data_IF_831486704121
#
_entry.id   IF_831486704121
#
_cell.length_a   1.000
_cell.length_b   1.000
_cell.length_c   1.000
_cell.angle_alpha   90.00
_cell.angle_beta   90.00
_cell.angle_gamma   90.00
#
_symmetry.space_group_name_H-M   'P 1'
#
loop_
_entity.id
_entity.type
_entity.pdbx_description
1 polymer ?
#
# COMPACT_ATOMS: atom_id res chain seq x y z
N UNK A 1 -4.40 21.23 -19.97
CA UNK A 1 -4.68 20.15 -21.10
C UNK A 1 -3.73 19.71 -22.07
N UNK A 2 -3.29 18.36 -22.03
CA UNK A 2 -2.13 17.96 -22.62
C UNK A 2 -2.74 18.10 -24.43
N UNK A 3 -1.25 18.29 -25.18
CA UNK A 3 -1.15 18.27 -26.65
C UNK A 3 -0.55 17.01 -27.02
N UNK A 4 -0.85 16.74 -28.17
CA UNK A 4 0.19 16.03 -29.17
C UNK A 4 1.73 16.65 -28.93
N UNK A 5 2.72 15.79 -28.49
CA UNK A 5 4.21 15.99 -28.30
C UNK A 5 4.20 16.78 -26.84
N UNK A 6 3.39 16.88 -26.17
CA UNK A 6 3.56 17.74 -24.58
C UNK A 6 4.39 16.42 -23.89
N UNK A 7 5.10 16.85 -23.03
CA UNK A 7 5.96 15.89 -22.34
C UNK A 7 5.37 16.37 -21.03
N UNK A 8 5.15 14.77 -20.38
CA UNK A 8 4.94 15.36 -18.84
C UNK A 8 5.88 14.23 -18.01
N UNK A 9 6.33 15.04 -16.83
CA UNK A 9 7.10 14.92 -15.88
C UNK A 9 6.67 14.72 -14.57
N UNK A 10 6.73 13.35 -14.41
CA UNK A 10 5.93 12.86 -12.82
C UNK A 10 7.47 12.66 -11.97
N UNK A 11 7.39 13.74 -11.25
CA UNK A 11 7.95 14.53 -9.85
C UNK A 11 7.57 13.35 -9.02
N UNK A 12 8.57 13.37 -7.90
CA UNK A 12 8.63 12.61 -6.62
C UNK A 12 7.50 13.58 -5.47
N UNK A 13 6.32 12.65 -5.06
CA UNK A 13 5.39 12.95 -4.24
C UNK A 13 5.61 13.74 -3.37
N UNK A 14 5.41 15.21 -2.06
CA UNK A 14 5.41 15.93 -1.87
C UNK A 14 4.83 15.07 -0.23
N UNK A 15 4.12 14.76 -0.48
CA UNK A 15 3.09 14.40 0.86
C UNK A 15 2.37 13.34 0.99
N UNK A 16 2.52 12.22 -0.41
CA UNK A 16 2.29 11.01 -0.01
C UNK A 16 2.87 9.65 -0.92
N UNK A 17 3.01 8.72 -0.81
CA UNK A 17 3.79 7.60 -1.02
C UNK A 17 3.05 7.35 -2.66
N UNK A 18 1.85 7.47 -2.85
CA UNK A 18 1.23 7.19 -4.43
C UNK A 18 0.93 8.21 -5.17
N UNK A 19 1.14 8.62 -6.16
CA UNK A 19 0.48 9.29 -6.99
C UNK A 19 -0.54 8.58 -8.52
N UNK A 20 -1.55 9.35 -8.89
CA UNK A 20 -2.50 8.84 -10.02
C UNK A 20 -2.20 9.64 -10.88
N UNK A 21 -2.31 8.88 -11.84
CA UNK A 21 -2.46 9.75 -13.07
C UNK A 21 -4.11 9.33 -14.16
N UNK A 22 -5.11 10.04 -14.59
CA UNK A 22 -6.07 9.89 -14.89
C UNK A 22 -5.78 10.70 -16.41
N UNK A 23 -6.40 10.27 -16.91
CA UNK A 23 -6.66 10.25 -18.51
C UNK A 23 -8.48 10.13 -19.15
N UNK A 24 -8.95 11.37 -19.91
CA UNK A 24 -10.26 11.21 -20.32
C UNK A 24 -10.18 9.81 -21.16
N UNK A 25 -11.64 9.23 -20.82
CA UNK A 25 -11.41 7.98 -21.25
C UNK A 25 -10.97 6.92 -20.99
N UNK A 26 -9.82 6.70 -20.35
CA UNK A 26 -9.43 6.24 -19.48
C UNK A 26 -8.03 6.05 -20.22
N UNK A 27 -7.18 4.87 -20.16
CA UNK A 27 -6.18 4.21 -20.65
C UNK A 27 -6.63 2.39 -21.20
N UNK A 28 -6.40 1.99 -22.41
CA UNK A 28 -7.08 0.80 -23.51
C UNK A 28 -5.72 0.24 -22.94
N UNK A 29 -6.51 -0.36 -22.22
CA UNK A 29 -5.47 -1.68 -21.27
C UNK A 29 -6.37 -2.96 -21.28
N UNK A 30 -5.65 -4.31 -21.94
CA UNK A 30 -5.77 -5.53 -22.30
C UNK A 30 -6.97 -6.09 -20.71
N UNK A 31 -7.66 -6.60 -19.76
CA UNK A 31 -7.48 -7.22 -18.90
C UNK A 31 -6.42 -8.38 -18.89
N UNK A 32 -6.32 -8.42 -17.58
CA UNK A 32 -5.86 -9.78 -17.42
C UNK A 32 -6.44 -10.55 -16.18
N UNK A 33 -7.12 -11.30 -16.32
CA UNK A 33 -8.14 -12.01 -15.33
C UNK A 33 -9.49 -11.25 -14.72
N UNK A 34 -9.70 -10.20 -15.56
CA UNK A 34 -10.62 -9.33 -15.71
C UNK A 34 -10.09 -7.82 -14.96
N UNK A 35 -8.75 -7.95 -14.35
CA UNK A 35 -8.31 -6.80 -13.76
C UNK A 35 -7.15 -6.02 -14.64
N UNK A 36 -7.22 -4.73 -14.80
CA UNK A 36 -6.18 -3.86 -15.26
C UNK A 36 -4.64 -3.70 -14.36
N UNK A 37 -5.24 -4.29 -13.09
CA UNK A 37 -3.95 -4.22 -12.51
C UNK A 37 -2.65 -4.81 -12.76
N UNK A 38 -1.20 -4.41 -12.19
CA UNK A 38 -0.38 -4.80 -12.55
C UNK A 38 0.59 -5.10 -11.47
N UNK A 39 0.71 -6.85 -10.91
CA UNK A 39 1.54 -7.08 -9.60
C UNK A 39 2.86 -7.23 -10.31
N UNK A 40 3.90 -6.59 -10.11
CA UNK A 40 5.20 -6.51 -10.57
C UNK A 40 6.33 -7.41 -10.27
N UNK A 41 5.27 -8.05 -8.69
CA UNK A 41 6.60 -8.74 -8.16
C UNK A 41 6.01 -10.56 -8.54
N UNK A 42 5.29 -11.01 -8.24
CA UNK A 42 4.87 -12.05 -9.61
C UNK A 42 5.23 -11.73 -11.18
N UNK A 43 5.20 -10.57 -11.45
CA UNK A 43 5.08 -10.53 -13.22
C UNK A 43 3.66 -10.83 -13.78
N UNK A 44 2.78 -10.34 -13.00
CA UNK A 44 1.76 -10.89 -13.39
C UNK A 44 0.95 -9.46 -13.65
N UNK A 45 -0.11 -9.66 -14.85
CA UNK A 45 -1.23 -8.73 -15.48
C UNK A 45 -1.02 -7.63 -16.49
N UNK A 46 -1.45 -6.78 -16.80
CA UNK A 46 -0.36 -6.23 -18.23
C UNK A 46 0.86 -5.47 -18.07
N UNK A 47 1.14 -4.94 -19.66
CA UNK A 47 2.25 -4.90 -20.19
C UNK A 47 3.49 -5.91 -19.74
N UNK A 48 2.60 -7.20 -19.50
CA UNK A 48 3.86 -8.76 -18.79
C UNK A 48 3.62 -8.69 -17.48
N UNK A 49 3.53 -7.84 -16.83
CA UNK A 49 3.46 -7.56 -15.73
C UNK A 49 4.20 -6.61 -15.02
N UNK A 50 5.33 -5.98 -16.13
CA UNK A 50 6.30 -5.28 -15.60
C UNK A 50 6.05 -3.78 -15.09
N UNK A 51 6.74 -3.19 -14.68
CA UNK A 51 7.38 -1.41 -14.61
C UNK A 51 7.03 -1.02 -15.76
N UNK A 52 5.92 0.03 -15.60
CA UNK A 52 6.31 0.57 -17.00
C UNK A 52 7.67 1.69 -17.33
N UNK A 53 8.36 1.72 -18.44
CA UNK A 53 9.80 1.80 -18.25
C UNK A 53 9.62 3.41 -19.15
N UNK A 54 10.98 4.20 -19.74
CA UNK A 54 10.77 5.24 -20.55
C UNK A 54 10.96 4.46 -22.11
N UNK A 55 9.70 5.37 -22.59
CA UNK A 55 9.62 4.93 -24.26
C UNK A 55 8.49 4.01 -24.41
N UNK A 56 8.17 3.49 -22.95
CA UNK A 56 6.53 2.34 -23.34
C UNK A 56 5.31 3.37 -23.83
N UNK A 57 4.93 2.33 -24.72
CA UNK A 57 3.82 3.37 -25.38
C UNK A 57 2.67 2.63 -24.41
N UNK A 58 1.46 3.23 -24.29
CA UNK A 58 0.47 3.03 -23.59
C UNK A 58 -1.06 3.46 -24.19
N UNK A 59 -1.85 2.68 -24.46
CA UNK A 59 -3.19 2.95 -25.22
C UNK A 59 -3.85 3.53 -24.63
N UNK A 60 -4.86 4.65 -25.23
CA UNK A 60 -5.75 5.45 -24.42
C UNK A 60 -7.05 5.67 -25.15
N UNK A 61 -7.97 5.35 -24.92
CA UNK A 61 -9.65 5.70 -25.06
C UNK A 61 -9.61 7.01 -25.50
N UNK A 62 -10.04 7.15 -26.91
CA UNK A 62 -10.49 8.72 -27.51
C UNK A 62 -11.75 8.14 -27.21
N UNK A 63 -11.94 9.56 -26.23
CA UNK A 63 -13.66 10.00 -25.72
C UNK A 63 -13.83 11.44 -26.82
N UNK A 64 -15.08 11.21 -27.83
CA UNK A 64 -15.36 12.21 -28.28
C UNK A 64 -16.54 13.15 -27.76
N UNK A 65 -17.02 13.03 -26.58
CA UNK A 65 -17.90 13.48 -25.33
C UNK A 65 -17.04 14.92 -24.90
N UNK A 66 -17.71 15.79 -25.10
CA UNK A 66 -17.43 17.23 -24.17
C UNK A 66 -16.78 17.17 -23.61
N UNK A 67 -15.37 18.47 -23.29
CA UNK A 67 -14.05 18.09 -22.65
C UNK A 67 -14.39 18.98 -21.46
N UNK A 68 -14.71 17.80 -20.04
CA UNK A 68 -15.12 18.74 -19.18
C UNK A 68 -13.94 18.61 -18.04
N UNK A 69 -13.68 19.88 -17.71
CA UNK A 69 -12.36 19.89 -16.70
C UNK A 69 -12.98 19.46 -15.66
N UNK A 70 -12.11 18.74 -14.97
CA UNK A 70 -12.59 17.61 -13.49
C UNK A 70 -11.11 18.47 -12.37
N UNK A 71 -11.59 18.96 -11.16
CA UNK A 71 -10.80 18.99 -10.03
C UNK A 71 -11.40 18.09 -8.99
N UNK A 72 -10.48 17.71 -8.42
CA UNK A 72 -11.07 17.10 -7.10
C UNK A 72 -10.54 17.60 -5.80
N UNK A 73 -11.27 18.09 -4.61
CA UNK A 73 -10.49 18.34 -3.65
C UNK A 73 -9.62 17.64 -3.05
N UNK A 74 -8.22 17.47 -2.33
CA UNK A 74 -7.11 17.03 -1.64
C UNK A 74 -7.60 16.72 -0.20
N UNK A 75 -8.60 15.63 0.00
CA UNK A 75 -8.29 15.09 1.11
C UNK A 75 -7.45 15.73 2.17
N UNK A 76 -7.86 16.13 3.29
CA UNK A 76 -7.09 16.34 4.67
C UNK A 76 -7.19 15.01 5.08
N UNK A 77 -5.90 14.90 5.31
CA UNK A 77 -5.46 13.64 6.20
C UNK A 77 -5.06 13.94 6.98
N UNK A 78 -5.25 13.37 8.15
CA UNK A 78 -4.42 13.74 9.34
C UNK A 78 -3.44 12.59 9.49
N UNK A 79 -2.17 13.00 9.42
CA UNK A 79 -0.72 12.23 9.09
C UNK A 79 -0.01 12.02 10.17
N UNK A 80 -0.61 12.78 11.41
CA UNK A 80 0.53 12.02 12.79
C UNK A 80 -0.51 10.70 13.56
N UNK A 81 -1.70 11.03 13.32
CA UNK A 81 -2.31 9.21 13.69
C UNK A 81 -3.07 8.05 13.03
N UNK A 82 -2.64 7.34 13.35
CA UNK A 82 -3.52 6.35 12.27
C UNK A 82 -4.04 5.43 13.57
N UNK A 83 -5.40 5.29 13.67
CA UNK A 83 -6.25 4.43 14.21
C UNK A 83 -6.89 3.02 13.80
N UNK A 84 -6.40 1.98 15.16
CA UNK A 84 -5.71 0.48 15.28
C UNK A 84 -6.86 -0.32 16.00
N UNK A 85 -7.47 -1.19 15.48
CA UNK A 85 -8.07 -2.25 16.58
C UNK A 85 -6.77 -3.34 16.82
N UNK A 86 -7.24 -3.39 18.13
CA UNK A 86 -6.07 -5.20 18.25
C UNK A 86 -6.47 -6.05 17.87
N UNK A 87 -5.29 -7.04 17.09
CA UNK A 87 -5.28 -7.68 16.42
C UNK A 87 -5.67 -9.09 17.19
N UNK A 88 -5.78 -10.34 16.34
CA UNK A 88 -6.01 -11.33 17.11
C UNK A 88 -4.80 -12.24 17.95
N UNK A 89 -3.81 -11.68 17.69
CA UNK A 89 -2.53 -12.33 18.40
C UNK A 89 -1.73 -10.71 19.23
N UNK A 90 -2.85 -9.81 19.26
CA UNK A 90 -2.35 -8.91 20.56
C UNK A 90 -1.71 -9.51 21.49
N UNK A 91 -2.39 -10.25 22.21
CA UNK A 91 -1.56 -10.98 23.58
C UNK A 91 -0.62 -11.71 23.35
N UNK A 92 -0.06 -11.84 22.16
CA UNK A 92 1.27 -12.74 21.89
C UNK A 92 2.60 -11.76 22.34
N UNK A 93 2.00 -10.34 22.48
CA UNK A 93 3.33 -9.39 22.63
C UNK A 93 3.59 -9.12 24.32
N UNK A 94 4.67 -8.62 24.58
CA UNK A 94 4.86 -8.39 26.23
C UNK A 94 3.72 -7.25 26.60
N UNK A 95 3.44 -6.74 28.11
CA UNK A 95 2.99 -5.61 28.11
C UNK A 95 3.57 -4.41 27.99
N UNK A 96 5.05 -4.22 27.77
CA UNK A 96 5.84 -3.13 27.73
C UNK A 96 5.53 -2.92 25.97
N UNK A 97 5.67 -3.97 25.09
CA UNK A 97 5.38 -3.71 23.46
C UNK A 97 4.40 -3.52 23.44
N UNK A 98 3.11 -3.87 24.19
CA UNK A 98 1.79 -3.66 23.87
C UNK A 98 1.76 -2.33 23.88
N UNK A 99 2.08 -1.52 25.33
CA UNK A 99 2.22 -0.17 25.61
C UNK A 99 2.90 0.85 24.37
N UNK A 100 4.05 0.25 24.26
CA UNK A 100 4.96 0.90 23.71
C UNK A 100 4.35 1.30 21.80
N UNK A 101 3.47 0.31 21.27
CA UNK A 101 3.20 0.24 20.43
C UNK A 101 1.96 1.13 19.96
N UNK A 102 1.42 2.05 20.96
CA UNK A 102 0.43 2.74 21.20
C UNK A 102 0.72 4.20 21.32
N UNK A 103 2.08 4.02 21.94
CA UNK A 103 2.67 5.38 22.57
C UNK A 103 4.27 5.94 22.32
N UNK A 104 4.66 5.13 21.37
CA UNK A 104 5.94 5.56 20.55
C UNK A 104 5.53 5.81 18.90
N UNK A 105 6.06 6.56 18.58
CA UNK A 105 6.59 6.75 17.08
C UNK A 105 6.86 5.81 16.26
N UNK A 106 6.60 5.52 15.41
CA UNK A 106 7.33 4.72 14.03
C UNK A 106 7.70 5.76 12.83
N UNK A 107 9.51 5.55 12.46
CA UNK A 107 9.34 6.16 11.24
C UNK A 107 8.87 4.70 9.80
N UNK A 108 8.43 5.80 8.59
CA UNK A 108 8.54 4.62 7.63
C UNK A 108 9.57 4.16 7.42
N UNK A 109 9.67 2.60 6.92
CA UNK A 109 11.79 2.14 6.63
C UNK A 109 11.22 2.30 4.85
N UNK A 110 12.91 3.02 4.72
CA UNK A 110 12.99 2.55 2.78
C UNK A 110 12.37 1.17 2.51
N UNK A 111 12.11 0.35 3.05
CA UNK A 111 11.86 -1.05 2.69
C UNK A 111 10.37 -1.16 2.23
N UNK A 112 9.94 -0.40 2.16
CA UNK A 112 8.06 0.06 2.51
C UNK A 112 8.21 0.16 0.44
N UNK A 113 7.29 -1.33 0.21
CA UNK A 113 6.65 -1.73 -0.95
C UNK A 113 5.12 -1.60 -0.94
N UNK A 114 4.42 -1.90 -2.18
CA UNK A 114 2.97 -2.24 -2.54
C UNK A 114 1.95 -3.38 -1.21
N UNK A 115 3.56 -4.01 -0.81
CA UNK A 115 2.55 -5.56 -0.66
C UNK A 115 3.01 -4.94 1.15
N UNK A 116 3.51 -3.46 1.58
CA UNK A 116 3.56 -3.73 2.99
C UNK A 116 4.63 -2.16 3.32
N UNK A 117 4.15 -1.88 4.05
CA UNK A 117 5.04 -0.54 5.07
C UNK A 117 5.29 -1.16 6.27
N UNK A 118 6.58 -1.31 5.80
CA UNK A 118 7.50 -1.53 6.94
C UNK A 118 8.18 -0.70 7.86
N UNK A 119 8.09 -0.56 9.26
CA UNK A 119 8.10 0.33 10.27
C UNK A 119 9.37 0.41 11.68
N UNK A 120 10.05 1.34 11.45
CA UNK A 120 11.00 1.34 11.77
C UNK A 120 10.75 1.88 13.54
N UNK A 121 10.68 1.46 14.65
CA UNK A 121 10.86 2.13 16.17
C UNK A 121 11.37 0.96 17.68
N UNK A 122 10.16 1.10 18.50
CA UNK A 122 10.34 0.27 19.13
C UNK A 122 10.10 -1.71 18.94
N UNK A 123 11.10 -1.86 19.15
CA UNK A 123 10.93 -3.79 19.14
C UNK A 123 9.90 -3.92 19.58
N UNK A 124 9.19 -4.97 19.09
CA UNK A 124 7.74 -5.86 19.50
C UNK A 124 8.12 -7.01 20.21
N UNK A 125 8.60 -7.36 21.73
CA UNK A 125 8.79 -8.41 22.19
C UNK A 125 7.69 -9.01 22.23
N UNK A 126 7.87 -10.22 21.34
CA UNK A 126 6.81 -11.84 21.24
C UNK A 126 7.34 -12.60 22.25
N UNK A 127 6.24 -12.70 23.18
CA UNK A 127 6.30 -13.53 24.30
C UNK A 127 5.75 -15.18 23.72
N UNK A 128 5.11 -15.69 23.03
CA UNK A 128 4.97 -16.98 22.41
C UNK A 128 5.65 -17.66 21.47
N UNK A 129 5.19 -17.18 20.26
CA UNK A 129 6.09 -17.46 19.23
C UNK A 129 6.06 -16.31 17.77
N UNK A 130 7.04 -15.76 17.24
CA UNK A 130 6.95 -15.12 15.83
C UNK A 130 6.52 -15.74 14.47
N UNK A 131 6.25 -17.02 14.71
CA UNK A 131 6.02 -18.19 13.73
C UNK A 131 4.77 -18.89 13.95
N UNK A 132 3.67 -18.55 13.58
CA UNK A 132 2.54 -19.25 13.68
C UNK A 132 1.94 -19.85 12.78
N UNK A 133 0.80 -20.97 13.03
CA UNK A 133 0.31 -21.37 11.71
C UNK A 133 -0.24 -20.17 10.97
N UNK A 134 -0.06 -20.38 9.51
CA UNK A 134 -0.26 -19.71 8.18
C UNK A 134 -2.13 -19.57 8.58
N UNK A 135 -2.50 -18.41 8.22
CA UNK A 135 -3.67 -18.00 8.67
C UNK A 135 -4.18 -16.70 7.63
N UNK A 136 -5.68 -16.24 7.34
CA UNK A 136 -6.35 -15.45 6.23
C UNK A 136 -5.73 -13.82 7.16
N UNK A 137 -5.57 -13.16 6.05
CA UNK A 137 -4.67 -11.57 6.17
C UNK A 137 -5.73 -10.81 5.40
N UNK A 138 -5.72 -9.57 6.19
CA UNK A 138 -6.59 -8.92 5.94
C UNK A 138 -5.52 -7.70 5.44
N UNK A 139 -6.07 -6.59 4.10
CA UNK A 139 -5.16 -5.36 4.46
C UNK A 139 -5.66 -4.58 5.33
N UNK A 140 -4.40 -3.72 5.77
CA UNK A 140 -4.05 -2.88 7.29
C UNK A 140 -3.71 -3.69 8.28
N UNK A 141 -3.83 -5.24 8.47
CA UNK A 141 -3.38 -5.70 9.35
C UNK A 141 -1.92 -5.48 9.61
N UNK A 142 -1.48 -5.38 10.83
CA UNK A 142 0.01 -4.78 11.19
C UNK A 142 0.37 -6.55 11.99
N UNK A 143 1.44 -6.66 11.01
CA UNK A 143 2.08 -8.14 11.14
C UNK A 143 3.63 -7.46 12.17
N UNK A 144 4.17 -8.21 12.78
CA UNK A 144 5.20 -8.18 13.35
C UNK A 144 6.67 -9.72 13.54
N UNK A 145 7.11 -9.57 12.29
CA UNK A 145 8.16 -10.92 12.32
C UNK A 145 8.90 -10.90 13.19
N UNK A 146 10.04 -11.96 13.04
CA UNK A 146 10.87 -12.25 14.08
C UNK A 146 11.82 -10.89 14.85
N UNK A 147 12.04 -9.88 14.35
CA UNK A 147 12.91 -9.11 14.31
C UNK A 147 11.97 -7.56 15.21
N UNK A 148 10.72 -7.77 15.22
CA UNK A 148 9.98 -7.49 16.19
C UNK A 148 9.59 -5.64 15.19
N UNK A 149 10.07 -5.77 14.48
CA UNK A 149 9.45 -4.32 13.37
C UNK A 149 7.97 -4.64 12.77
N UNK A 150 6.99 -3.73 13.06
CA UNK A 150 5.43 -4.14 12.54
C UNK A 150 6.14 -3.94 11.19
N UNK A 151 5.08 -4.27 10.47
CA UNK A 151 4.71 -4.10 9.03
C UNK A 151 3.25 -3.63 9.06
N UNK A 152 2.63 -2.86 8.02
CA UNK A 152 1.24 -2.59 7.73
C UNK A 152 1.09 -3.48 6.83
N UNK A 153 0.31 -4.09 5.93
CA UNK A 153 0.05 -4.86 4.64
C UNK A 153 -1.00 -3.69 3.92
N UNK A 154 -1.03 -3.05 2.93
CA UNK A 154 -1.10 -2.74 2.13
C UNK A 154 -1.89 -3.25 0.91
N UNK A 155 -1.98 -2.32 -0.07
CA UNK A 155 -3.02 -3.18 -1.38
C UNK A 155 -2.23 -4.62 -2.36
N UNK A 156 -1.26 -5.00 -2.56
CA UNK A 156 -0.58 -5.85 -3.17
C UNK A 156 -0.04 -6.88 -1.84
N UNK A 157 -0.93 -6.88 -0.52
CA UNK A 157 -0.78 -8.19 0.56
C UNK A 157 -0.86 -9.74 0.13
N UNK A 158 -0.12 -10.26 0.88
CA UNK A 158 -0.62 -11.84 0.65
C UNK A 158 -1.82 -12.50 1.20
N UNK A 159 -2.45 -12.93 0.84
CA UNK A 159 -4.05 -13.50 1.55
C UNK A 159 -3.70 -15.11 2.73
N UNK A 160 -2.60 -14.80 2.69
CA UNK A 160 -2.30 -15.65 4.01
C UNK A 160 -0.88 -15.23 4.24
N UNK A 161 -0.79 -15.37 5.63
CA UNK A 161 0.66 -15.23 6.34
C UNK A 161 0.58 -15.92 7.65
N UNK A 162 1.91 -16.10 8.36
CA UNK A 162 2.13 -16.83 9.43
C UNK A 162 3.03 -16.18 10.63
N UNK A 163 3.30 -14.50 10.37
CA UNK A 163 3.58 -13.63 11.45
C UNK A 163 2.47 -13.26 12.71
N UNK A 164 2.35 -13.35 13.93
CA UNK A 164 1.59 -12.95 14.96
C UNK A 164 0.79 -11.10 14.22
N UNK A 165 -0.06 -11.00 14.32
CA UNK A 165 -0.73 -9.37 14.16
C UNK A 165 -1.14 -8.83 15.19
N UNK A 166 -0.36 -7.70 15.44
CA UNK A 166 -0.50 -6.82 17.00
C UNK A 166 -1.90 -5.73 16.38
N UNK A 167 -2.15 -5.74 15.44
CA UNK A 167 -2.93 -4.74 15.66
C UNK A 167 -3.82 -4.76 13.76
N UNK A 168 -5.25 -3.72 13.62
CA UNK A 168 -5.40 -3.94 12.36
C UNK A 168 -5.73 -2.07 11.91
N UNK A 169 -5.20 -1.67 11.16
CA UNK A 169 -5.62 -0.33 10.69
C UNK A 169 -7.14 0.28 10.37
N UNK A 170 -7.77 0.83 10.83
CA UNK A 170 -9.42 0.73 10.33
C UNK A 170 -10.05 1.50 9.25
N UNK A 171 -11.02 1.16 8.53
CA UNK A 171 -11.47 1.46 7.36
C UNK A 171 -11.11 2.93 6.95
N UNK A 172 -10.93 3.44 7.37
CA UNK A 172 -11.22 5.15 7.94
C UNK A 172 -9.75 5.86 7.69
N UNK A 173 -8.86 5.31 7.78
CA UNK A 173 -7.45 5.79 8.23
C UNK A 173 -6.68 5.07 6.61
#
# INVERSE_FOLDING_TARGET
ILEQEDQIDILATKQSAYGYMALEGGFDIKPFCKSVSTLSRAEIGPNNGKKIKIKDKIGIKINNKNKKNFSTEVLKINKNIIRVLKGPQFDYFSKDSQKDFFSKEYKISNLTDRMGMRLEGSIMKNIVNTNIRSEGITKGAIQVPADGQPIILLTDYPTIGGYPKIANVTSVD
#
